data_IF_598477710588
#
_entry.id   IF_598477710588
#
_cell.length_a   1.000
_cell.length_b   1.000
_cell.length_c   1.000
_cell.angle_alpha   90.00
_cell.angle_beta   90.00
_cell.angle_gamma   90.00
#
_symmetry.space_group_name_H-M   'P 1'
#
loop_
_entity.id
_entity.type
_entity.pdbx_description
1 polymer ?
#
# COMPACT_ATOMS: atom_id res chain seq x y z
N UNK A 1 1.17 -26.98 16.83
CA UNK A 1 0.82 -25.76 17.37
C UNK A 1 -0.95 -25.51 16.91
N UNK A 2 -1.87 -25.49 17.85
CA UNK A 2 -3.31 -24.97 17.51
C UNK A 2 -3.56 -23.84 18.28
N UNK A 3 -3.59 -22.40 17.87
CA UNK A 3 -3.74 -21.16 18.20
C UNK A 3 -5.48 -20.96 17.89
N UNK A 4 -6.33 -21.11 18.57
CA UNK A 4 -7.87 -19.99 18.36
C UNK A 4 -7.67 -19.28 18.59
N UNK A 5 -8.93 -18.18 17.60
CA UNK A 5 -9.01 -16.94 17.90
C UNK A 5 -9.37 -16.32 19.16
N UNK A 6 -10.05 -17.53 20.19
CA UNK A 6 -10.46 -17.17 21.22
C UNK A 6 -9.54 -16.82 22.50
N UNK A 7 -7.80 -17.41 22.14
CA UNK A 7 -7.15 -17.24 22.96
C UNK A 7 -6.78 -15.85 23.15
N UNK A 8 -6.73 -15.53 21.54
CA UNK A 8 -6.15 -13.74 21.19
C UNK A 8 -6.90 -12.74 21.74
N UNK A 9 -8.06 -13.28 21.60
CA UNK A 9 -9.18 -12.54 22.01
C UNK A 9 -9.28 -12.18 23.96
N UNK A 10 -9.18 -13.40 24.28
CA UNK A 10 -8.59 -13.35 25.86
C UNK A 10 -7.45 -12.50 26.44
N UNK A 11 -6.31 -13.03 25.31
CA UNK A 11 -5.11 -11.77 25.61
C UNK A 11 -5.13 -10.46 25.53
N UNK A 12 -5.89 -10.03 24.44
CA UNK A 12 -6.35 -8.50 24.29
C UNK A 12 -6.95 -8.19 25.30
N UNK A 13 -8.21 -8.97 25.81
CA UNK A 13 -9.23 -8.25 26.64
C UNK A 13 -8.73 -8.19 27.93
N UNK A 14 -8.03 -9.11 28.66
CA UNK A 14 -6.85 -8.67 29.66
C UNK A 14 -5.90 -7.68 29.65
N UNK A 15 -5.55 -7.60 28.56
CA UNK A 15 -4.68 -5.68 28.91
C UNK A 15 -5.40 -4.93 28.80
N UNK A 16 -6.41 -4.77 27.85
CA UNK A 16 -7.08 -4.06 27.47
C UNK A 16 -8.61 -3.04 28.77
N UNK A 17 -8.80 -3.96 29.41
CA UNK A 17 -9.37 -4.01 30.75
C UNK A 17 -9.16 -4.40 32.06
N UNK A 18 -7.39 -4.56 31.98
CA UNK A 18 -6.81 -4.47 33.85
C UNK A 18 -6.99 -5.12 34.23
N UNK A 19 -7.32 -6.65 33.73
CA UNK A 19 -7.55 -7.71 34.13
C UNK A 19 -8.21 -8.68 33.64
N UNK A 20 -8.39 -10.17 34.63
CA UNK A 20 -8.88 -11.36 33.76
C UNK A 20 -10.66 -11.01 34.15
N UNK A 21 -11.24 -10.15 35.31
CA UNK A 21 -12.57 -9.79 35.75
C UNK A 21 -13.02 -9.12 34.87
N UNK A 22 -12.38 -7.93 34.33
CA UNK A 22 -12.78 -7.00 33.28
C UNK A 22 -13.08 -7.73 31.99
N UNK A 23 -12.00 -8.25 31.82
CA UNK A 23 -12.05 -9.19 30.53
C UNK A 23 -13.06 -10.80 30.61
N UNK A 24 -13.36 -10.94 31.35
CA UNK A 24 -13.95 -11.56 31.26
C UNK A 24 -16.32 -11.10 31.33
N UNK A 25 -16.12 -9.96 31.80
CA UNK A 25 -17.24 -9.03 31.56
C UNK A 25 -17.37 -8.53 30.51
N UNK A 26 -16.31 -8.16 29.62
CA UNK A 26 -16.41 -7.66 28.06
C UNK A 26 -16.63 -9.17 27.44
N UNK A 27 -16.07 -10.03 27.67
CA UNK A 27 -16.22 -11.01 26.97
C UNK A 27 -17.38 -12.05 26.78
N UNK A 28 -18.11 -11.78 27.85
CA UNK A 28 -19.45 -12.36 28.16
C UNK A 28 -19.12 -13.82 28.92
N UNK A 29 -17.87 -13.87 29.31
CA UNK A 29 -17.28 -15.30 29.82
C UNK A 29 -17.19 -15.44 31.33
N UNK A 30 -16.87 -16.59 31.90
CA UNK A 30 -16.45 -16.66 33.67
C UNK A 30 -14.72 -16.46 33.08
N UNK A 31 -14.86 -15.43 34.78
CA UNK A 31 -13.29 -15.50 34.64
C UNK A 31 -12.10 -16.51 34.93
N UNK A 32 -12.60 -18.04 35.00
CA UNK A 32 -12.05 -19.25 35.21
C UNK A 32 -11.80 -19.52 33.74
N UNK A 33 -12.89 -19.15 32.29
CA UNK A 33 -12.45 -19.44 31.14
C UNK A 33 -11.60 -18.74 30.52
N UNK A 34 -11.28 -17.16 31.08
CA UNK A 34 -10.21 -16.34 30.17
C UNK A 34 -9.21 -16.80 31.03
N UNK A 35 -9.07 -17.09 32.04
CA UNK A 35 -7.97 -18.15 32.66
C UNK A 35 -7.18 -18.87 32.26
N UNK A 36 -8.47 -20.10 31.77
CA UNK A 36 -7.42 -20.99 30.83
C UNK A 36 -7.57 -21.01 29.43
N UNK A 37 -8.03 -20.33 28.53
CA UNK A 37 -7.99 -19.59 27.13
C UNK A 37 -6.45 -19.19 27.47
N UNK A 38 -6.20 -17.98 28.24
CA UNK A 38 -4.65 -17.57 28.81
C UNK A 38 -3.34 -18.75 28.78
N UNK A 39 -3.59 -19.74 29.47
CA UNK A 39 -3.64 -20.43 29.87
C UNK A 39 -3.07 -21.67 28.53
N UNK A 40 -4.19 -21.51 28.21
CA UNK A 40 -3.98 -22.57 26.85
C UNK A 40 -3.09 -21.69 25.51
N UNK A 41 -3.34 -20.63 25.60
CA UNK A 41 -1.97 -19.76 24.83
C UNK A 41 -0.82 -19.91 24.76
N UNK A 42 -0.47 -19.59 26.36
CA UNK A 42 1.05 -19.62 26.92
C UNK A 42 1.84 -21.02 26.42
N UNK A 43 0.82 -22.38 26.91
CA UNK A 43 1.11 -23.35 27.21
C UNK A 43 1.22 -24.11 24.94
N UNK A 44 0.64 -23.08 24.37
CA UNK A 44 1.11 -23.71 22.62
C UNK A 44 2.11 -22.68 22.34
N UNK A 45 2.37 -21.42 22.70
CA UNK A 45 3.43 -20.84 22.39
C UNK A 45 4.72 -21.30 23.12
N UNK A 46 4.70 -21.97 24.45
CA UNK A 46 6.02 -22.28 25.31
C UNK A 46 6.31 -21.43 25.53
N UNK A 47 5.71 -20.08 25.84
CA UNK A 47 6.27 -18.66 26.67
C UNK A 47 5.26 -18.05 27.40
N UNK A 48 5.36 -17.35 28.50
CA UNK A 48 4.79 -16.74 29.26
C UNK A 48 4.72 -15.14 29.22
N UNK A 49 3.16 -14.92 28.59
CA UNK A 49 2.99 -13.42 27.81
C UNK A 49 2.68 -12.47 28.79
N UNK A 50 2.02 -12.77 29.99
CA UNK A 50 1.56 -11.92 31.20
C UNK A 50 2.13 -12.26 32.10
N UNK A 51 2.55 -11.11 32.93
CA UNK A 51 3.63 -11.46 34.76
C UNK A 51 1.78 -10.77 35.53
N UNK A 52 1.99 -11.51 36.02
CA UNK A 52 1.05 -11.18 37.44
C UNK A 52 1.76 -10.59 38.47
N UNK A 53 1.29 -9.05 39.10
CA UNK A 53 1.91 -8.50 40.06
C UNK A 53 0.99 -8.47 41.16
N UNK A 54 1.04 -8.04 42.51
CA UNK A 54 0.24 -8.14 43.60
C UNK A 54 -1.01 -7.19 43.08
N UNK A 55 -0.70 -5.81 42.39
CA UNK A 55 -1.82 -4.73 42.00
C UNK A 55 -2.21 -5.26 40.47
N UNK A 56 -1.58 -5.57 39.65
CA UNK A 56 -1.65 -5.20 37.64
C UNK A 56 -1.54 -6.72 36.94
N UNK A 57 -1.87 -6.66 35.73
CA UNK A 57 -1.39 -7.64 34.86
C UNK A 57 -0.49 -7.14 33.78
N UNK A 58 0.10 -6.99 33.46
CA UNK A 58 0.87 -6.72 32.86
C UNK A 58 1.99 -7.29 31.95
N UNK A 59 2.07 -7.44 30.40
CA UNK A 59 2.64 -7.50 29.37
C UNK A 59 4.02 -8.18 29.39
N UNK A 60 5.00 -9.52 29.14
CA UNK A 60 5.99 -9.62 28.99
C UNK A 60 6.98 -8.92 27.97
N UNK A 61 8.09 -8.77 27.87
CA UNK A 61 8.54 -8.55 26.24
C UNK A 61 8.07 -8.88 25.05
N UNK A 62 7.93 -10.35 25.58
CA UNK A 62 7.70 -11.54 24.30
C UNK A 62 5.56 -10.98 24.56
N UNK A 63 5.43 -11.08 25.30
CA UNK A 63 3.90 -10.74 25.21
C UNK A 63 3.61 -9.60 24.52
N UNK A 64 4.22 -8.13 24.72
CA UNK A 64 3.61 -7.30 23.84
C UNK A 64 4.09 -7.60 22.01
N UNK A 65 4.82 -8.29 21.85
CA UNK A 65 5.00 -8.59 20.83
C UNK A 65 4.07 -9.06 20.47
N UNK A 66 3.44 -10.43 20.89
CA UNK A 66 2.13 -11.04 20.90
C UNK A 66 1.37 -10.41 20.64
N UNK A 67 0.63 -9.58 21.47
CA UNK A 67 -0.44 -8.84 21.76
C UNK A 67 -0.50 -8.10 20.38
N UNK A 68 0.48 -6.92 20.12
CA UNK A 68 0.33 -5.93 18.68
C UNK A 68 -0.08 -6.98 17.50
N UNK A 69 0.81 -8.82 17.43
CA UNK A 69 0.30 -9.24 16.96
C UNK A 69 -1.71 -9.95 16.70
N UNK A 70 -1.52 -10.10 17.88
CA UNK A 70 -2.90 -10.64 18.15
C UNK A 70 -4.08 -9.45 17.85
N UNK A 71 -4.32 -8.19 18.40
CA UNK A 71 -5.04 -7.45 17.61
C UNK A 71 -4.62 -7.20 15.81
N UNK A 72 -3.42 -7.39 15.46
CA UNK A 72 -3.72 -7.45 14.14
C UNK A 72 -4.57 -8.34 13.22
N UNK A 73 -4.67 -9.70 14.01
CA UNK A 73 -4.77 -11.16 13.33
C UNK A 73 -6.63 -10.70 13.71
N UNK A 74 -6.77 -10.71 14.59
CA UNK A 74 -8.47 -10.03 15.05
C UNK A 74 -8.70 -8.89 14.05
N UNK A 75 -8.06 -7.72 13.79
CA UNK A 75 -8.95 -6.61 13.35
C UNK A 75 -8.61 -7.03 11.72
N UNK A 76 -8.12 -8.35 10.84
CA UNK A 76 -8.50 -8.52 9.59
C UNK A 76 -9.41 -10.24 9.63
N UNK A 77 -10.06 -10.90 11.39
CA UNK A 77 -11.09 -11.31 10.83
C UNK A 77 -12.23 -10.54 11.13
N UNK A 78 -12.23 -9.47 11.54
CA UNK A 78 -13.44 -8.70 11.64
C UNK A 78 -13.65 -7.97 10.36
N UNK A 79 -12.79 -7.68 9.83
CA UNK A 79 -12.59 -6.99 8.14
C UNK A 79 -13.45 -7.94 7.72
N UNK A 80 -12.89 -9.21 7.52
CA UNK A 80 -13.45 -11.00 7.11
C UNK A 80 -15.04 -10.81 6.77
N UNK A 81 -15.18 -10.35 8.47
CA UNK A 81 -16.50 -10.65 8.53
C UNK A 81 -17.63 -9.24 8.10
N UNK A 82 -16.53 -7.85 7.76
CA UNK A 82 -17.48 -7.05 7.32
C UNK A 82 -17.76 -7.38 5.88
N UNK A 83 -16.69 -8.01 5.28
CA UNK A 83 -16.63 -8.39 3.85
C UNK A 83 -17.28 -9.24 3.43
N UNK A 84 -17.92 -10.42 4.62
CA UNK A 84 -18.82 -11.07 4.06
C UNK A 84 -20.12 -11.01 3.74
N UNK A 85 -20.34 -10.07 4.98
CA UNK A 85 -21.78 -9.12 4.80
C UNK A 85 -22.09 -7.94 3.69
N UNK A 86 -21.46 -8.07 2.91
CA UNK A 86 -21.08 -7.05 1.66
C UNK A 86 -20.99 -5.66 2.01
N UNK A 87 -19.92 -5.29 2.55
CA UNK A 87 -19.58 -3.62 3.17
C UNK A 87 -19.44 -3.20 2.10
N UNK A 88 -20.56 -2.98 1.31
CA UNK A 88 -20.91 -1.90 0.35
C UNK A 88 -21.08 -0.33 0.53
N UNK A 89 -20.62 -0.19 2.14
CA UNK A 89 -20.68 0.85 2.41
C UNK A 89 -19.00 2.08 2.13
N UNK A 90 -17.85 1.10 2.20
CA UNK A 90 -16.98 1.41 2.14
C UNK A 90 -16.37 0.77 0.40
N UNK A 91 -15.73 1.44 -0.32
CA UNK A 91 -14.92 1.51 -1.71
C UNK A 91 -13.32 1.46 -1.19
N UNK A 92 -12.31 0.21 -0.88
CA UNK A 92 -11.14 0.22 -0.90
C UNK A 92 -10.51 0.37 -2.06
N UNK A 93 -9.75 1.18 -2.15
CA UNK A 93 -9.23 1.54 -3.52
C UNK A 93 -7.12 1.21 -3.12
N UNK A 94 -7.20 0.44 -3.61
CA UNK A 94 -5.74 -0.33 -3.78
C UNK A 94 -4.26 0.92 -4.55
N UNK A 95 -3.34 0.53 -4.00
CA UNK A 95 -2.31 1.26 -4.61
C UNK A 95 -0.94 1.29 -4.23
N UNK A 96 -0.03 0.89 -4.90
CA UNK A 96 1.54 0.45 -4.55
C UNK A 96 2.22 1.62 -3.90
N UNK A 97 2.99 2.44 -4.60
CA UNK A 97 3.64 3.51 -4.31
C UNK A 97 2.77 5.04 -4.15
N UNK A 98 1.74 5.65 -5.07
CA UNK A 98 1.50 6.82 -4.83
C UNK A 98 0.18 6.59 -5.84
N UNK A 99 -0.85 6.59 -4.98
CA UNK A 99 -2.63 6.86 -5.42
C UNK A 99 -2.48 7.32 -6.90
N UNK A 100 -3.09 8.50 -6.61
CA UNK A 100 -3.05 9.71 -8.15
C UNK A 100 -2.46 11.05 -7.83
N UNK A 101 -1.37 10.43 -7.14
CA UNK A 101 -0.84 11.91 -6.73
C UNK A 101 -1.07 13.65 -6.82
N UNK A 102 -1.27 14.41 -7.63
CA UNK A 102 -1.43 15.28 -7.18
C UNK A 102 -3.32 15.73 -6.83
N UNK A 103 -3.95 14.35 -7.49
CA UNK A 103 -5.54 14.55 -7.54
C UNK A 103 -5.98 13.76 -6.52
N UNK A 104 -4.91 13.60 -5.93
CA UNK A 104 -5.80 12.69 -4.35
C UNK A 104 -6.97 13.39 -3.48
N UNK A 105 -6.26 14.09 -3.19
CA UNK A 105 -7.36 15.96 -2.23
C UNK A 105 -8.48 15.78 -3.54
N UNK A 106 -8.56 16.15 -4.37
CA UNK A 106 -9.26 16.19 -5.58
C UNK A 106 -10.43 14.85 -5.31
N UNK A 107 -10.03 13.52 -5.61
CA UNK A 107 -10.76 12.61 -5.86
C UNK A 107 -11.33 12.21 -4.34
N UNK A 108 -10.77 12.48 -3.77
CA UNK A 108 -11.81 12.26 -1.76
C UNK A 108 -12.74 13.05 -1.85
N UNK A 109 -12.42 14.31 -1.70
CA UNK A 109 -13.59 15.43 -1.37
C UNK A 109 -14.84 15.14 -2.92
N UNK A 110 -14.11 15.06 -3.99
CA UNK A 110 -15.39 14.64 -4.82
C UNK A 110 -16.30 13.15 -5.11
N UNK A 111 -15.70 12.53 -4.41
CA UNK A 111 -16.21 11.02 -4.03
C UNK A 111 -17.19 11.10 -3.02
N UNK A 112 -16.61 12.24 -1.81
CA UNK A 112 -17.07 12.13 -0.51
C UNK A 112 -18.62 13.26 -0.61
N UNK A 113 -18.74 14.02 -1.90
CA UNK A 113 -19.88 14.70 -2.21
C UNK A 113 -20.81 13.70 -3.07
N UNK A 114 -20.18 13.11 -3.72
CA UNK A 114 -20.88 12.11 -4.71
C UNK A 114 -21.53 11.12 -4.19
N UNK A 115 -20.74 10.49 -3.06
CA UNK A 115 -20.73 9.10 -2.47
C UNK A 115 -21.01 9.36 -1.38
N UNK A 116 -21.89 9.91 -0.48
CA UNK A 116 -22.16 9.99 1.05
C UNK A 116 -22.19 9.07 1.86
N UNK A 117 -22.96 8.18 1.58
CA UNK A 117 -22.87 6.82 1.86
C UNK A 117 -21.95 5.42 1.53
N UNK A 118 -20.91 5.69 0.95
CA UNK A 118 -19.82 4.64 0.45
C UNK A 118 -18.67 5.33 0.68
N UNK A 119 -17.76 5.25 1.86
CA UNK A 119 -16.67 5.79 2.33
C UNK A 119 -15.41 5.46 1.35
N UNK A 120 -14.65 6.45 1.22
CA UNK A 120 -13.66 6.26 0.27
C UNK A 120 -12.24 5.52 1.29
N UNK A 121 -11.81 4.90 1.14
CA UNK A 121 -10.32 4.37 1.94
C UNK A 121 -9.58 3.85 0.42
N UNK A 122 -8.29 4.89 0.66
CA UNK A 122 -6.94 4.24 0.09
C UNK A 122 -5.86 3.44 0.58
N UNK A 123 -5.61 2.47 0.16
CA UNK A 123 -5.06 1.39 1.05
C UNK A 123 -3.23 1.07 0.40
N UNK A 124 -2.24 1.59 0.72
CA UNK A 124 -1.52 1.25 0.08
C UNK A 124 -0.66 -0.29 0.49
N UNK A 125 -0.61 -0.82 -0.57
CA UNK A 125 -0.02 -2.37 -0.81
C UNK A 125 0.74 -2.51 -1.79
N UNK A 126 2.19 -2.60 -1.63
CA UNK A 126 3.39 -2.54 -2.23
C UNK A 126 3.49 -4.08 -3.14
N UNK A 127 2.32 -4.87 -3.75
CA UNK A 127 2.07 -5.40 -5.19
C UNK A 127 1.95 -5.13 -6.08
N UNK A 128 2.34 -6.02 -7.18
CA UNK A 128 1.66 -6.03 -8.40
C UNK A 128 0.52 -5.35 -9.41
N UNK A 129 -0.16 -5.99 -8.23
CA UNK A 129 -1.94 -5.63 -8.20
C UNK A 129 -2.57 -4.61 -7.39
N UNK A 130 -1.62 -3.93 -6.72
CA UNK A 130 -1.81 -3.05 -5.34
C UNK A 130 -3.04 -3.33 -4.56
N UNK A 131 -2.80 -4.54 -4.01
CA UNK A 131 -3.52 -5.34 -2.78
C UNK A 131 -4.76 -5.89 -3.50
N UNK A 132 -5.00 -5.89 -4.86
CA UNK A 132 -6.27 -6.40 -5.02
C UNK A 132 -6.41 -8.41 -5.30
N UNK A 133 -5.10 -8.88 -5.56
CA UNK A 133 -5.08 -9.92 -5.54
C UNK A 133 -4.82 -10.38 -3.80
N UNK A 134 -5.16 -10.21 -3.31
CA UNK A 134 -4.21 -10.24 -1.69
C UNK A 134 -5.81 -9.87 -0.56
N UNK A 135 -6.56 -9.43 -1.88
CA UNK A 135 -7.85 -8.89 -1.05
C UNK A 135 -8.10 -7.89 -0.20
N UNK A 136 -7.18 -7.33 -0.38
CA UNK A 136 -6.74 -6.05 0.86
C UNK A 136 -7.78 -4.88 -0.16
N UNK A 137 -7.87 -4.71 -1.40
CA UNK A 137 -8.69 -3.64 -1.92
C UNK A 137 -10.08 -4.20 -2.79
N UNK A 138 -11.02 -3.59 -3.06
CA UNK A 138 -12.04 -3.56 -3.81
C UNK A 138 -11.04 -3.39 -5.03
N UNK A 139 -10.93 -2.03 -5.41
CA UNK A 139 -10.30 -1.57 -6.41
C UNK A 139 -9.10 -1.45 -6.61
N UNK A 140 -7.82 -1.77 -7.72
CA UNK A 140 -6.83 -0.70 -7.49
C UNK A 140 -6.29 0.28 -8.50
N UNK A 141 -5.45 1.17 -8.33
CA UNK A 141 -4.79 1.98 -9.34
C UNK A 141 -3.24 1.60 -9.24
N UNK A 142 -2.97 1.04 -10.65
CA UNK A 142 -2.31 0.24 -11.07
C UNK A 142 -1.23 1.25 -12.30
N UNK A 143 0.13 1.33 -12.63
CA UNK A 143 1.23 1.75 -13.24
C UNK A 143 1.96 0.74 -14.01
N UNK A 144 1.33 -0.22 -14.51
CA UNK A 144 1.64 -0.93 -15.67
C UNK A 144 2.09 -0.46 -16.91
N UNK A 145 3.73 -0.75 -17.61
CA UNK A 145 3.50 -0.97 -18.85
C UNK A 145 2.44 -2.05 -19.70
N UNK A 146 2.33 -1.70 -20.67
CA UNK A 146 1.28 -2.51 -21.78
C UNK A 146 1.97 -3.84 -21.44
N UNK A 147 1.02 -5.17 -21.39
CA UNK A 147 1.90 -6.43 -21.67
C UNK A 147 2.29 -7.33 -20.27
N UNK A 148 1.77 -6.74 -19.25
CA UNK A 148 2.72 -7.39 -17.82
C UNK A 148 1.34 -8.59 -17.65
N UNK A 149 2.39 -9.35 -17.06
CA UNK A 149 1.40 -10.55 -16.30
C UNK A 149 0.60 -10.17 -15.17
N UNK A 150 0.63 -9.00 -14.84
CA UNK A 150 -0.99 -8.55 -13.89
C UNK A 150 -1.86 -8.29 -14.65
N UNK A 151 -1.55 -8.02 -15.98
CA UNK A 151 -2.59 -7.58 -16.97
C UNK A 151 -3.40 -8.92 -17.74
N UNK A 152 -2.27 -9.68 -17.66
CA UNK A 152 -2.96 -11.05 -18.52
C UNK A 152 -3.56 -12.18 -17.21
N UNK A 153 -3.43 -11.55 -16.10
CA UNK A 153 -4.24 -12.24 -15.69
C UNK A 153 -6.32 -12.72 -15.12
N UNK A 154 -6.67 -13.41 -15.69
CA UNK A 154 -8.07 -13.38 -15.87
C UNK A 154 -9.03 -13.27 -15.14
N UNK A 155 -8.75 -13.24 -13.74
CA UNK A 155 -9.61 -12.93 -12.70
C UNK A 155 -9.79 -11.19 -12.55
N UNK A 156 -8.67 -10.74 -13.36
CA UNK A 156 -8.82 -9.30 -12.97
C UNK A 156 -9.63 -8.63 -14.69
N UNK A 157 -10.62 -7.40 -14.80
CA UNK A 157 -10.58 -6.40 -15.53
C UNK A 157 -9.76 -5.27 -15.37
N UNK A 158 -9.61 -4.75 -16.40
CA UNK A 158 -9.22 -3.23 -15.89
C UNK A 158 -9.32 -1.75 -17.10
N UNK A 159 -9.20 -0.94 -17.12
CA UNK A 159 -8.87 0.17 -18.12
C UNK A 159 -8.49 1.40 -17.96
N UNK A 160 -7.80 1.94 -18.26
CA UNK A 160 -7.07 2.96 -18.31
C UNK A 160 -7.59 4.52 -18.43
N UNK A 161 -7.66 4.84 -17.03
CA UNK A 161 -8.02 5.97 -16.26
C UNK A 161 -7.12 7.47 -16.89
N UNK A 162 -6.03 7.26 -17.13
CA UNK A 162 -4.87 8.38 -17.37
C UNK A 162 -3.62 7.87 -17.96
N UNK A 163 -2.94 9.21 -18.28
CA UNK A 163 -1.39 8.71 -18.62
C UNK A 163 -0.93 9.90 -17.76
N UNK A 164 -0.18 9.14 -17.36
CA UNK A 164 1.58 10.38 -16.56
C UNK A 164 2.34 10.55 -17.50
N UNK A 165 3.15 12.04 -17.09
CA UNK A 165 4.76 11.83 -17.84
C UNK A 165 5.81 11.35 -16.54
N UNK A 166 6.78 10.81 -17.22
CA UNK A 166 7.63 10.55 -16.81
C UNK A 166 9.02 11.55 -16.24
N UNK A 167 9.32 11.00 -14.96
CA UNK A 167 10.73 12.03 -14.25
C UNK A 167 11.23 11.53 -13.91
N UNK A 168 12.80 11.66 -13.92
CA UNK A 168 13.97 11.09 -13.60
C UNK A 168 14.21 12.19 -12.07
N UNK A 169 14.39 11.39 -10.90
CA UNK A 169 14.74 11.14 -9.86
C UNK A 169 16.35 11.32 -9.39
N UNK A 170 17.19 12.43 -8.99
CA UNK A 170 17.94 12.53 -8.62
C UNK A 170 18.84 13.34 -7.82
N UNK A 171 19.85 12.92 -7.00
CA UNK A 171 20.25 13.74 -6.12
C UNK A 171 20.17 15.45 -6.71
N UNK A 172 19.89 16.66 -5.55
CA UNK A 172 20.11 18.08 -5.89
C UNK A 172 21.39 18.16 -6.24
N UNK A 173 22.75 17.58 -6.03
CA UNK A 173 24.04 18.10 -6.42
C UNK A 173 24.31 17.14 -7.79
N UNK A 174 23.76 16.31 -8.57
CA UNK A 174 23.95 15.77 -9.48
C UNK A 174 23.86 16.38 -10.31
N UNK A 175 24.88 16.39 -11.56
CA UNK A 175 25.36 17.27 -12.75
C UNK A 175 24.34 16.87 -13.53
N UNK A 176 23.21 16.17 -13.98
CA UNK A 176 21.93 15.91 -14.69
C UNK A 176 21.17 16.88 -14.49
N UNK A 177 21.16 17.29 -12.87
CA UNK A 177 20.47 18.01 -12.22
C UNK A 177 19.94 19.62 -12.73
N UNK A 178 21.53 20.21 -13.26
CA UNK A 178 21.93 21.64 -13.50
C UNK A 178 21.10 21.45 -15.17
N UNK A 179 20.72 20.27 -16.10
CA UNK A 179 20.29 20.02 -17.15
C UNK A 179 18.62 20.55 -17.30
N UNK A 180 18.01 21.08 -18.22
CA UNK A 180 16.74 21.43 -18.66
C UNK A 180 16.36 20.81 -19.47
N UNK A 181 16.59 19.87 -20.43
CA UNK A 181 15.94 18.42 -21.00
C UNK A 181 16.83 17.62 -20.88
N UNK A 182 16.16 16.27 -20.75
CA UNK A 182 16.79 15.25 -20.15
C UNK A 182 16.18 14.55 -21.21
N UNK A 183 16.56 13.02 -21.74
CA UNK A 183 16.50 12.52 -22.22
C UNK A 183 16.63 10.85 -21.47
N UNK A 184 16.19 9.74 -22.07
CA UNK A 184 16.09 8.35 -21.79
C UNK A 184 18.15 7.89 -21.58
N UNK A 185 18.60 8.36 -22.96
CA UNK A 185 20.50 8.37 -23.33
C UNK A 185 20.97 9.25 -22.23
N UNK A 186 20.66 10.43 -21.97
CA UNK A 186 21.63 10.51 -20.40
C UNK A 186 21.57 10.39 -19.70
N UNK A 187 20.84 8.87 -19.15
CA UNK A 187 20.58 7.72 -18.06
C UNK A 187 21.28 6.61 -18.26
N UNK A 188 21.92 6.03 -19.36
CA UNK A 188 22.33 4.78 -20.12
C UNK A 188 23.64 4.84 -18.93
N UNK A 189 24.55 5.80 -18.71
CA UNK A 189 25.96 5.05 -18.14
C UNK A 189 25.19 5.18 -15.86
N UNK A 190 24.22 5.28 -15.93
CA UNK A 190 23.86 5.53 -14.53
C UNK A 190 23.41 4.26 -13.50
N UNK A 191 23.53 4.18 -12.64
CA UNK A 191 22.58 3.04 -11.68
C UNK A 191 21.37 3.16 -11.56
N UNK A 192 20.43 2.33 -12.19
CA UNK A 192 19.10 2.85 -11.61
C UNK A 192 18.57 2.25 -10.51
N UNK A 193 17.65 2.69 -9.53
CA UNK A 193 16.77 2.15 -8.25
C UNK A 193 16.12 1.91 -8.80
N UNK A 194 15.33 0.37 -8.72
CA UNK A 194 14.03 -0.43 -9.73
C UNK A 194 13.40 -1.01 -8.07
N UNK A 195 12.49 -0.84 -7.83
CA UNK A 195 11.22 -1.97 -7.30
C UNK A 195 10.76 -2.73 -8.41
N UNK A 196 11.37 -4.25 -8.53
CA UNK A 196 10.69 -5.00 -9.40
C UNK A 196 9.73 -5.32 -9.62
N UNK A 197 8.38 -5.28 -8.30
CA UNK A 197 7.04 -5.75 -7.98
C UNK A 197 6.25 -4.63 -8.73
N UNK A 198 6.83 -3.39 -8.51
CA UNK A 198 5.65 -2.23 -8.59
C UNK A 198 6.11 -1.24 -9.24
N UNK A 199 7.85 -1.65 -9.78
CA UNK A 199 8.01 -0.19 -10.39
C UNK A 199 7.44 -0.44 -11.98
N UNK A 200 7.65 1.23 -12.04
CA UNK A 200 6.82 1.52 -13.87
C UNK A 200 7.72 1.92 -14.63
N UNK A 201 9.48 1.21 -14.39
CA UNK A 201 10.54 1.55 -15.17
C UNK A 201 11.04 -0.21 -15.37
N UNK A 202 10.98 -0.52 -16.32
CA UNK A 202 11.96 -1.52 -16.90
C UNK A 202 13.02 -1.35 -17.68
N UNK A 203 13.94 -1.85 -17.63
CA UNK A 203 14.94 -1.69 -18.85
C UNK A 203 15.02 -1.70 -19.97
N UNK A 204 13.60 -2.25 -20.87
CA UNK A 204 12.60 -2.52 -21.87
C UNK A 204 12.67 -0.70 -22.46
N UNK A 205 12.82 0.36 -21.68
CA UNK A 205 12.10 1.59 -22.14
C UNK A 205 13.69 2.13 -22.80
N UNK A 206 14.57 1.60 -22.70
CA UNK A 206 16.11 1.64 -23.53
C UNK A 206 16.10 0.89 -24.09
N UNK A 207 16.56 1.09 -25.17
CA UNK A 207 17.12 0.42 -26.85
C UNK A 207 18.13 -0.53 -26.35
N UNK A 208 18.23 -1.95 -26.46
CA UNK A 208 19.31 -2.74 -26.51
C UNK A 208 20.71 -1.97 -26.54
N UNK A 209 21.86 -2.03 -25.55
CA UNK A 209 22.94 -1.39 -25.53
C UNK A 209 23.19 0.23 -24.98
N UNK A 210 21.97 0.66 -24.91
CA UNK A 210 21.99 1.97 -24.17
C UNK A 210 21.04 1.38 -22.49
N UNK A 211 21.13 -0.26 -21.90
CA UNK A 211 20.35 -0.45 -20.99
C UNK A 211 21.49 0.46 -19.71
N UNK A 212 20.81 1.50 -18.77
CA UNK A 212 21.43 1.28 -17.55
C UNK A 212 21.36 -0.12 -16.76
N UNK A 213 22.85 -0.06 -15.48
CA UNK A 213 22.69 -1.19 -14.90
C UNK A 213 21.62 -1.08 -13.85
N UNK A 214 21.05 -1.84 -13.46
CA UNK A 214 19.90 -1.43 -11.99
C UNK A 214 20.25 -2.26 -10.52
N UNK A 215 19.61 -1.41 -9.77
CA UNK A 215 20.11 -1.57 -8.37
C UNK A 215 18.74 -1.97 -7.94
N UNK A 216 17.85 -3.63 -7.08
CA UNK A 216 16.87 -3.51 -7.08
C UNK A 216 16.91 -2.94 -5.34
N UNK A 217 15.57 -2.25 -5.15
CA UNK A 217 15.23 -1.07 -4.01
C UNK A 217 13.40 -2.57 -3.68
N UNK A 218 13.17 -2.25 -2.16
CA UNK A 218 12.14 -2.91 -1.81
C UNK A 218 10.72 -2.06 -1.18
N UNK A 219 11.05 -0.85 -1.19
CA UNK A 219 9.74 0.08 -1.66
C UNK A 219 10.17 1.12 -1.85
N UNK A 220 8.98 2.70 -1.73
CA UNK A 220 9.40 3.69 -2.29
C UNK A 220 10.59 4.72 -1.07
N UNK A 221 10.57 4.48 -0.21
CA UNK A 221 11.14 4.87 1.01
C UNK A 221 12.76 4.68 1.04
N UNK A 222 13.34 3.28 0.23
CA UNK A 222 14.52 2.73 0.28
C UNK A 222 14.86 3.04 -1.62
N UNK A 223 13.97 3.70 -1.83
CA UNK A 223 14.15 4.31 -3.28
C UNK A 223 14.49 5.67 -3.34
N UNK A 224 13.99 6.31 -2.48
CA UNK A 224 14.10 7.71 -2.23
C UNK A 224 15.71 7.73 -1.83
N UNK A 225 16.23 6.95 -0.51
CA UNK A 225 17.28 7.12 0.15
C UNK A 225 18.72 6.85 -0.26
N UNK A 226 18.28 5.81 -1.62
CA UNK A 226 19.65 5.93 -2.55
C UNK A 226 19.74 6.38 -3.24
N UNK A 227 18.68 7.31 -3.98
CA UNK A 227 18.63 8.50 -4.35
C UNK A 227 19.35 9.97 -4.18
N UNK A 228 18.74 9.60 -3.39
CA UNK A 228 19.31 11.51 -2.24
C UNK A 228 21.04 11.00 -1.80
N UNK A 229 21.23 10.35 -1.63
CA UNK A 229 22.82 9.64 -1.42
C UNK A 229 23.45 9.68 -2.43
N UNK A 230 22.46 10.27 -4.06
CA UNK A 230 23.70 9.95 -4.97
C UNK A 230 24.40 8.72 -5.49
N UNK A 231 23.74 7.71 -4.89
CA UNK A 231 24.28 6.02 -5.29
C UNK A 231 23.69 5.53 -6.80
N UNK A 232 22.60 6.25 -6.41
CA UNK A 232 21.39 5.63 -7.78
C UNK A 232 20.53 7.17 -8.44
N UNK A 233 19.75 6.87 -9.83
CA UNK A 233 19.17 7.51 -10.56
C UNK A 233 17.52 7.05 -10.05
N UNK A 234 16.48 7.57 -10.25
CA UNK A 234 15.10 6.76 -10.92
C UNK A 234 14.53 7.18 -11.87
N UNK A 235 13.78 6.38 -11.93
CA UNK A 235 12.65 6.85 -13.54
C UNK A 235 11.28 6.48 -12.76
N UNK A 236 10.62 7.35 -12.44
CA UNK A 236 8.92 7.23 -12.06
C UNK A 236 7.78 7.94 -12.58
N UNK A 237 6.56 8.17 -12.58
CA UNK A 237 5.86 8.70 -12.63
C UNK A 237 5.24 9.77 -12.15
N UNK A 238 4.14 10.75 -12.49
CA UNK A 238 4.62 12.02 -11.94
C UNK A 238 3.83 12.35 -10.50
N UNK A 239 2.89 11.20 -10.17
CA UNK A 239 2.38 10.71 -8.95
C UNK A 239 3.04 10.51 -8.31
N UNK A 240 4.34 9.90 -8.65
CA UNK A 240 5.56 9.98 -7.24
C UNK A 240 6.28 11.02 -7.11
N UNK A 241 6.46 11.60 -8.26
CA UNK A 241 7.50 13.25 -8.05
C UNK A 241 6.05 13.94 -7.42
N UNK A 242 5.25 13.95 -7.64
CA UNK A 242 3.83 14.80 -6.48
C UNK A 242 3.92 14.75 -5.12
N UNK A 243 3.88 13.08 -5.14
CA UNK A 243 3.33 13.07 -3.78
C UNK A 243 4.67 12.87 -2.39
N UNK A 244 5.93 12.68 -3.18
CA UNK A 244 6.96 12.09 -2.36
C UNK A 244 8.37 13.15 -2.86
N UNK A 245 8.06 14.63 -2.52
CA UNK A 245 9.11 15.47 -2.17
C UNK A 245 9.74 15.03 -0.97
N UNK A 246 11.05 15.20 -1.44
CA UNK A 246 12.18 15.05 -0.29
C UNK A 246 12.89 15.74 -0.36
N UNK A 247 13.55 16.26 0.65
CA UNK A 247 14.90 16.69 0.61
C UNK A 247 16.37 16.49 0.49
N UNK A 248 17.34 16.79 -0.44
CA UNK A 248 17.56 16.32 -1.46
C UNK A 248 17.88 15.47 -2.72
N UNK A 249 16.34 15.18 -3.16
CA UNK A 249 16.43 14.96 -4.24
C UNK A 249 15.70 16.01 -5.14
N UNK A 250 16.14 16.13 -6.18
CA UNK A 250 15.42 16.85 -7.51
C UNK A 250 14.50 16.10 -8.62
N UNK A 251 13.56 16.41 -9.78
CA UNK A 251 13.19 15.94 -10.26
C UNK A 251 13.01 16.81 -11.55
N UNK A 252 13.36 15.90 -12.72
CA UNK A 252 13.45 16.50 -14.05
C UNK A 252 12.53 15.52 -15.15
N UNK A 253 11.62 16.22 -15.71
CA UNK A 253 10.95 15.84 -17.01
C UNK A 253 11.86 15.03 -17.99
N UNK A 254 11.49 13.68 -18.13
CA UNK A 254 11.71 13.09 -19.46
C UNK A 254 11.20 13.30 -20.29
N UNK A 255 11.90 14.03 -21.73
CA UNK A 255 10.90 14.56 -23.27
C UNK A 255 10.82 13.09 -24.04
N UNK A 256 11.74 11.72 -23.75
CA UNK A 256 11.52 11.03 -25.12
C UNK A 256 11.19 9.69 -24.25
N UNK A 257 10.51 9.23 -22.97
CA UNK A 257 10.03 8.63 -22.67
C UNK A 257 8.77 8.48 -22.55
N UNK A 258 8.29 7.20 -22.78
CA UNK A 258 6.52 7.36 -23.47
C UNK A 258 6.11 7.85 -21.58
N UNK A 259 4.58 7.72 -22.26
CA UNK A 259 4.09 8.32 -20.96
C UNK A 259 3.68 6.81 -20.22
N UNK A 260 3.17 6.84 -18.91
CA UNK A 260 2.97 5.68 -17.67
C UNK A 260 1.16 5.62 -18.05
N UNK A 261 0.46 4.70 -18.79
CA UNK A 261 -0.52 4.26 -18.05
C UNK A 261 -0.99 4.12 -16.53
N UNK A 262 -2.02 4.84 -16.19
CA UNK A 262 -2.56 4.18 -15.13
C UNK A 262 -3.97 3.59 -15.82
N UNK A 263 -3.88 2.72 -14.68
CA UNK A 263 -5.36 1.99 -14.64
C UNK A 263 -6.02 1.61 -13.74
N UNK A 264 -7.08 1.39 -13.57
CA UNK A 264 -7.96 1.12 -12.59
C UNK A 264 -8.22 -0.79 -13.02
N UNK A 265 -7.89 -1.32 -11.95
CA UNK A 265 -8.13 -3.25 -11.82
C UNK A 265 -9.20 -3.47 -10.67
N UNK A 266 -9.95 -4.24 -11.72
CA UNK A 266 -11.04 -4.84 -10.33
C UNK A 266 -11.51 -6.26 -10.39
N UNK A 267 -12.23 -6.92 -9.32
CA UNK A 267 -12.41 -8.37 -10.00
C UNK A 267 -13.59 -8.23 -10.75
N UNK A 268 -13.27 -9.78 -12.20
CA UNK A 268 -14.16 -9.60 -13.05
C UNK A 268 -15.14 -10.16 -12.96
N UNK A 269 -15.40 -11.04 -11.92
CA UNK A 269 -16.70 -11.88 -11.60
C UNK A 269 -18.01 -10.80 -10.52
N UNK A 270 -16.85 -10.00 -9.37
CA UNK A 270 -17.79 -9.33 -8.65
C UNK A 270 -17.41 -8.02 -7.99
N UNK A 271 -17.67 -7.21 -9.64
CA UNK A 271 -16.92 -5.92 -9.34
C UNK A 271 -17.88 -5.27 -8.08
N UNK A 272 -17.00 -4.20 -7.34
CA UNK A 272 -17.85 -3.45 -6.28
C UNK A 272 -18.29 -2.41 -6.91
N UNK A 273 -19.94 -2.30 -6.35
CA UNK A 273 -21.29 -1.86 -7.55
C UNK A 273 -20.40 0.08 -7.78
N UNK A 274 -19.54 0.61 -6.64
CA UNK A 274 -19.48 2.09 -7.34
C UNK A 274 -18.00 2.01 -7.92
N UNK A 275 -17.52 0.62 -8.56
CA UNK A 275 -16.64 0.66 -9.76
C UNK A 275 -16.37 2.02 -10.75
N UNK A 276 -17.79 1.53 -11.56
CA UNK A 276 -18.04 2.60 -13.09
C UNK A 276 -17.96 3.70 -12.48
N UNK A 277 -18.16 4.26 -10.99
CA UNK A 277 -18.12 5.63 -10.85
C UNK A 277 -16.70 6.13 -10.21
N UNK A 278 -16.20 5.09 -10.11
CA UNK A 278 -14.54 5.44 -10.00
C UNK A 278 -13.74 5.59 -11.03
N UNK A 279 -14.32 4.97 -11.91
CA UNK A 279 -13.40 5.18 -13.24
C UNK A 279 -14.15 6.04 -13.99
N UNK A 280 -15.13 6.40 -13.95
CA UNK A 280 -15.80 8.21 -14.61
C UNK A 280 -14.68 9.37 -13.94
N UNK A 281 -14.88 9.21 -12.47
CA UNK A 281 -14.26 10.14 -11.73
C UNK A 281 -12.82 10.59 -11.67
N UNK A 282 -12.03 8.93 -11.78
CA UNK A 282 -10.69 8.86 -11.98
C UNK A 282 -9.91 9.63 -13.92
N UNK A 283 -10.90 9.27 -14.70
CA UNK A 283 -10.91 9.40 -16.09
C UNK A 283 -11.06 10.89 -16.06
N UNK A 284 -11.63 11.75 -15.34
CA UNK A 284 -12.37 13.01 -15.70
C UNK A 284 -11.11 14.04 -15.06
N UNK A 285 -10.79 13.21 -13.79
CA UNK A 285 -9.55 14.05 -12.77
C UNK A 285 -8.13 14.03 -13.70
N UNK A 286 -7.47 12.99 -14.31
CA UNK A 286 -7.07 12.86 -15.37
C UNK A 286 -7.03 13.73 -16.85
N UNK A 287 -8.23 13.93 -17.24
CA UNK A 287 -8.89 14.76 -18.02
C UNK A 287 -8.52 16.43 -17.98
N UNK A 288 -8.77 16.50 -16.82
CA UNK A 288 -8.02 17.84 -16.58
C UNK A 288 -6.76 17.80 -15.84
N UNK A 289 -5.55 18.47 -16.85
CA UNK A 289 -4.64 18.52 -16.38
C UNK A 289 -4.21 19.61 -14.73
N UNK A 290 -3.59 19.03 -14.04
CA UNK A 290 -3.70 20.12 -12.79
C UNK A 290 -2.79 21.32 -13.49
N UNK A 291 -3.17 22.65 -13.05
CA UNK A 291 -2.73 23.55 -13.12
C UNK A 291 -1.21 23.84 -12.59
N UNK A 292 -0.64 23.68 -13.54
CA UNK A 292 0.92 23.90 -12.87
C UNK A 292 0.61 25.55 -12.30
N UNK A 293 0.99 25.07 -10.93
CA UNK A 293 1.62 26.64 -10.26
C UNK A 293 2.86 26.32 -9.72
#
# INVERSE_FOLDING_TARGET
>A
MNVELRYLQCLVAIVDHGGFTGAAAELGVSQPAVSRALAALERELGVRLLRRTSREVVPTAVGERVLAKARRILGEVEELVRDAHGGLDRLRVGHAWAAVGAHTVELQRRWALAHPEVELHLVRHNSPTGGLAEGACDVAIVRTPEATATLADRRFDDTIVGLETRFCAMATDDPLARRRKLGLTDLSDRVLAIDPRTGTTTPNLWPPGARPRAEHVHDVDDWLAVIAAGRCIGVTAESTMTQYRRHGITFRRLRDAPPVPVRLLWWRTDPHPATTDMIGLLSELYRRRPSAR
#
